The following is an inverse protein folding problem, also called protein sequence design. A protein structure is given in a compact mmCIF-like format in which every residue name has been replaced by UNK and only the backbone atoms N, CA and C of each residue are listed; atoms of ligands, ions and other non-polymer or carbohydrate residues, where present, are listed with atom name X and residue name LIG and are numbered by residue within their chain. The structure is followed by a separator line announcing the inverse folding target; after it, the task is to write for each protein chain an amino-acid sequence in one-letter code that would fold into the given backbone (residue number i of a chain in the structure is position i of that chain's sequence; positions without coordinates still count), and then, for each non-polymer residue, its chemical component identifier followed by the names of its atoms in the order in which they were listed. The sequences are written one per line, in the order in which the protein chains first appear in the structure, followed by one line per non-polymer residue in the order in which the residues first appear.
data_IF_535222015348
#
_entry.id   IF_535222015348
#
_cell.length_a   1.000
_cell.length_b   1.000
_cell.length_c   1.000
_cell.angle_alpha   90.00
_cell.angle_beta   90.00
_cell.angle_gamma   90.00
#
_symmetry.space_group_name_H-M   'P 1'
#
loop_
_entity.id
_entity.type
_entity.pdbx_description
1 polymer ?
#
# COMPACT_ATOMS: atom_id res chain seq x y z
N UNK A 1 -29.39 1.55 31.31
CA UNK A 1 -29.34 2.16 29.18
C UNK A 1 -28.17 1.54 28.87
N UNK A 2 -27.90 0.40 28.45
CA UNK A 2 -27.11 -0.10 27.41
C UNK A 2 -27.22 0.12 25.93
N UNK A 3 -27.55 1.58 25.64
CA UNK A 3 -27.63 2.09 24.25
C UNK A 3 -27.04 1.48 23.56
N UNK A 4 -27.31 0.80 22.23
CA UNK A 4 -26.42 0.01 21.50
C UNK A 4 -25.02 1.11 20.93
N UNK A 5 -23.98 0.31 21.39
CA UNK A 5 -22.51 1.35 21.22
C UNK A 5 -22.72 1.02 19.42
N UNK A 6 -22.88 2.17 18.59
CA UNK A 6 -23.24 2.13 17.04
C UNK A 6 -22.45 1.37 16.69
N UNK A 7 -22.67 0.36 16.08
CA UNK A 7 -21.38 -0.70 14.94
C UNK A 7 -20.71 0.30 14.12
N UNK A 8 -19.64 0.77 14.18
CA UNK A 8 -18.68 1.64 13.91
C UNK A 8 -19.07 0.96 12.44
N UNK A 9 -19.91 1.52 11.37
CA UNK A 9 -19.68 1.16 9.87
C UNK A 9 -18.24 1.11 10.02
N UNK A 10 -17.15 -0.30 9.22
CA UNK A 10 -16.26 -0.21 8.76
C UNK A 10 -16.20 0.76 7.28
N UNK A 11 -15.76 1.60 7.63
CA UNK A 11 -15.23 2.87 6.63
C UNK A 11 -14.39 1.76 5.67
N UNK A 12 -14.57 2.22 4.04
CA UNK A 12 -14.32 1.79 3.04
C UNK A 12 -12.97 2.02 2.99
N UNK A 13 -12.33 3.91 3.74
CA UNK A 13 -11.23 3.78 3.84
C UNK A 13 -10.26 2.99 4.62
N UNK A 14 -10.83 2.43 5.71
CA UNK A 14 -10.20 1.60 6.80
C UNK A 14 -10.08 0.22 5.85
N UNK A 15 -11.03 -0.40 4.87
CA UNK A 15 -10.76 -1.62 4.38
C UNK A 15 -9.93 -1.65 3.46
N UNK A 16 -9.98 -0.31 2.94
CA UNK A 16 -8.63 -0.43 2.18
C UNK A 16 -7.77 -0.65 2.30
N UNK A 17 -7.31 -0.11 3.87
CA UNK A 17 -5.91 0.00 4.53
C UNK A 17 -5.72 -1.50 4.74
N UNK A 18 -6.81 -2.23 5.11
CA UNK A 18 -6.50 -3.46 5.68
C UNK A 18 -6.23 -4.73 4.26
N UNK A 19 -7.45 -4.53 3.08
CA UNK A 19 -7.53 -5.22 2.05
C UNK A 19 -5.85 -5.05 1.56
N UNK A 20 -5.41 -3.96 0.97
CA UNK A 20 -4.45 -3.54 0.58
C UNK A 20 -3.06 -3.92 1.29
N UNK A 21 -3.10 -3.64 2.90
CA UNK A 21 -2.17 -4.01 3.53
C UNK A 21 -1.61 -5.51 3.57
N UNK A 22 -2.73 -6.29 3.48
CA UNK A 22 -2.73 -7.69 3.32
C UNK A 22 -1.70 -8.17 2.48
N UNK A 23 -2.94 -7.57 1.43
CA UNK A 23 -1.69 -7.16 -0.50
C UNK A 23 -0.56 -7.41 -0.32
N UNK A 24 0.27 -6.51 0.51
CA UNK A 24 1.50 -5.73 0.55
C UNK A 24 2.23 -7.29 1.16
N UNK A 25 1.45 -7.53 2.22
CA UNK A 25 2.43 -8.47 2.91
C UNK A 25 2.33 -9.62 2.39
N UNK A 26 1.35 -10.56 1.60
CA UNK A 26 1.36 -11.20 0.94
C UNK A 26 2.10 -11.00 -0.86
N UNK A 27 2.32 -9.74 -1.08
CA UNK A 27 3.06 -10.07 -2.10
C UNK A 27 4.99 -9.78 -1.80
N UNK A 28 5.39 -9.13 -0.87
CA UNK A 28 6.72 -8.83 0.03
C UNK A 28 6.81 -10.43 0.49
N UNK A 29 6.19 -11.25 1.14
CA UNK A 29 6.33 -12.83 1.37
C UNK A 29 6.28 -13.55 0.77
N UNK A 30 5.65 -14.01 -0.32
CA UNK A 30 5.40 -14.92 -1.62
C UNK A 30 6.07 -14.75 -2.38
N UNK A 31 5.42 -13.10 -3.00
CA UNK A 31 5.83 -12.60 -4.50
C UNK A 31 7.16 -12.24 -4.36
N UNK A 32 8.28 -11.82 -3.34
CA UNK A 32 9.50 -11.35 -3.14
C UNK A 32 10.20 -12.06 -2.35
N UNK A 33 10.50 -12.70 -1.32
CA UNK A 33 10.73 -13.59 -0.58
C UNK A 33 10.96 -14.84 -1.15
N UNK A 34 9.63 -15.09 -1.22
CA UNK A 34 9.39 -16.86 -1.63
C UNK A 34 9.59 -17.29 -3.14
N UNK A 35 9.42 -15.94 -3.83
CA UNK A 35 9.63 -17.00 -5.52
C UNK A 35 9.85 -15.17 -6.45
N UNK A 36 11.37 -14.49 -6.16
CA UNK A 36 11.56 -13.72 -6.77
C UNK A 36 11.71 -14.09 -8.14
N UNK A 37 11.19 -12.92 -8.41
CA UNK A 37 10.35 -13.10 -10.49
C UNK A 37 11.34 -12.25 -10.96
N UNK A 38 12.11 -12.63 -11.97
CA UNK A 38 13.15 -12.15 -12.97
C UNK A 38 12.71 -11.17 -13.54
N UNK A 39 11.66 -10.76 -13.88
CA UNK A 39 11.91 -8.69 -14.55
C UNK A 39 11.75 -8.14 -13.18
N UNK A 40 11.41 -8.40 -12.33
CA UNK A 40 11.37 -7.45 -10.73
C UNK A 40 12.79 -7.50 -10.28
N UNK A 41 13.40 -8.67 -10.40
CA UNK A 41 14.98 -8.42 -10.05
C UNK A 41 15.68 -7.66 -11.15
N UNK A 42 15.24 -7.63 -12.34
CA UNK A 42 16.07 -7.22 -13.61
C UNK A 42 16.04 -5.51 -13.44
N UNK A 43 14.48 -5.15 -13.09
CA UNK A 43 14.47 -3.49 -13.17
C UNK A 43 14.64 -3.22 -11.72
N UNK A 44 15.09 -3.91 -10.78
CA UNK A 44 15.69 -3.69 -9.54
C UNK A 44 17.14 -3.52 -9.11
N UNK A 45 17.98 -4.10 -9.97
CA UNK A 45 19.26 -4.53 -10.27
C UNK A 45 20.26 -3.19 -9.74
N UNK A 46 19.95 -2.08 -10.01
CA UNK A 46 20.10 -0.76 -9.57
C UNK A 46 20.30 -0.59 -8.27
N UNK A 47 18.87 -0.78 -7.78
CA UNK A 47 18.75 -1.21 -6.07
C UNK A 47 19.67 -2.07 -5.28
N UNK A 48 19.37 -3.64 -5.94
CA UNK A 48 19.60 -4.63 -5.25
C UNK A 48 21.44 -4.72 -5.06
N UNK A 49 21.83 -3.89 -6.19
CA UNK A 49 23.84 -3.81 -5.62
C UNK A 49 23.74 -3.12 -3.33
N UNK A 50 22.72 -2.21 -3.43
CA UNK A 50 22.89 -1.72 -2.33
C UNK A 50 22.00 -2.73 -0.97
N UNK A 51 21.05 -2.77 -1.43
CA UNK A 51 19.83 -3.37 -0.29
C UNK A 51 19.45 -4.77 -1.35
N UNK A 52 19.43 -6.23 -0.72
CA UNK A 52 19.29 -7.29 -1.03
C UNK A 52 17.71 -7.25 -1.30
N UNK A 53 17.66 -8.06 -2.26
CA UNK A 53 16.00 -8.58 -2.72
C UNK A 53 14.86 -9.10 -1.52
N UNK A 54 15.90 -9.81 -0.74
CA UNK A 54 14.76 -10.13 0.62
C UNK A 54 14.51 -8.91 1.53
N UNK A 55 15.62 -7.76 1.72
CA UNK A 55 15.49 -7.00 3.02
C UNK A 55 14.12 -5.99 2.40
N UNK A 56 14.34 -5.88 0.88
CA UNK A 56 13.18 -5.36 0.28
C UNK A 56 11.50 -5.59 0.55
N UNK A 57 12.09 -7.24 0.56
CA UNK A 57 10.42 -7.93 0.62
C UNK A 57 9.97 -7.87 1.55
N UNK A 58 11.11 -8.18 2.83
CA UNK A 58 10.39 -7.64 4.15
C UNK A 58 9.88 -6.10 4.61
N UNK A 59 10.36 -5.46 3.65
CA UNK A 59 9.91 -3.93 3.66
C UNK A 59 8.47 -4.01 3.17
N UNK A 60 8.01 -4.65 2.60
CA UNK A 60 6.46 -4.79 1.96
C UNK A 60 5.94 -5.32 2.83
N UNK A 61 6.49 -6.61 3.63
CA UNK A 61 6.09 -7.30 4.53
C UNK A 61 5.54 -6.70 5.85
N UNK A 62 5.96 -5.92 6.46
CA UNK A 62 6.04 -4.82 7.40
C UNK A 62 5.46 -3.48 7.35
N UNK A 63 5.79 -2.69 6.17
CA UNK A 63 4.80 -2.07 5.55
C UNK A 63 3.07 -2.23 5.19
N UNK A 64 2.95 -3.47 5.13
CA UNK A 64 1.80 -4.39 4.48
C UNK A 64 1.03 -4.59 6.24
N UNK A 65 1.57 -5.13 7.11
CA UNK A 65 0.94 -5.41 8.33
C UNK A 65 0.73 -4.58 8.85
N UNK A 66 1.63 -3.12 9.31
CA UNK A 66 1.52 -1.72 9.50
C UNK A 66 0.28 -0.83 8.82
N UNK A 67 0.05 -1.35 7.67
CA UNK A 67 -1.20 -0.83 6.86
C UNK A 67 -2.20 -1.76 7.55
N UNK A 68 -2.15 -2.81 7.36
CA UNK A 68 -3.26 -3.84 7.97
C UNK A 68 -3.75 -3.45 9.52
N UNK A 69 -2.91 -3.32 10.27
CA UNK A 69 -3.51 -3.17 11.93
C UNK A 69 -3.44 -2.01 11.76
N UNK A 70 -3.31 -0.55 11.24
CA UNK A 70 -3.61 0.73 11.42
C UNK A 70 -5.27 0.56 10.77
N UNK A 71 -5.64 -0.40 10.07
CA UNK A 71 -7.31 -0.06 9.25
C UNK A 71 -8.07 -1.03 10.52
N UNK A 72 -7.97 -1.67 11.19
CA UNK A 72 -8.55 -2.39 12.16
C UNK A 72 -8.18 -1.28 13.47
N UNK A 73 -6.98 -0.40 13.37
CA UNK A 73 -7.51 0.40 14.66
C UNK A 73 -8.74 1.69 14.47
N UNK A 74 -9.91 1.19 15.50
CA UNK A 74 -10.98 2.20 15.34
C UNK A 74 -10.30 3.55 15.81
N UNK A 75 -11.21 4.71 15.64
CA UNK A 75 -10.71 5.95 15.67
C UNK A 75 -10.05 6.87 16.40
N UNK A 76 -9.02 6.32 15.31
CA UNK A 76 -7.16 6.86 15.27
C UNK A 76 -7.11 7.24 14.32
N UNK A 77 -7.62 8.58 13.31
CA UNK A 77 -7.04 9.06 12.36
C UNK A 77 -5.65 9.46 12.46
N UNK A 78 -4.61 9.50 12.90
CA UNK A 78 -3.11 9.50 12.87
C UNK A 78 -2.68 8.27 12.41
N UNK A 79 -3.07 7.22 13.19
CA UNK A 79 -2.46 5.57 12.67
C UNK A 79 -3.07 5.29 11.70
N UNK A 80 -4.62 6.07 10.91
CA UNK A 80 -4.91 5.61 9.55
C UNK A 80 -4.16 6.23 8.78
N UNK A 81 -3.68 7.26 9.08
CA UNK A 81 -2.46 8.38 8.34
C UNK A 81 -1.32 7.36 8.18
N UNK A 82 -0.62 7.27 8.82
CA UNK A 82 0.76 6.51 9.21
C UNK A 82 0.34 5.37 8.52
N UNK A 83 -1.06 4.36 8.34
CA UNK A 83 -1.15 3.34 7.63
C UNK A 83 -0.65 3.66 6.18
N UNK A 84 -1.89 4.81 5.81
CA UNK A 84 -1.63 4.98 4.23
C UNK A 84 -0.02 5.51 3.78
N UNK A 85 0.30 5.77 4.82
CA UNK A 85 1.93 6.10 4.49
C UNK A 85 3.15 5.07 4.08
N UNK A 86 3.03 3.79 5.44
CA UNK A 86 3.29 2.68 4.89
C UNK A 86 2.79 1.83 3.99
N UNK A 87 1.56 2.36 3.25
CA UNK A 87 1.46 1.87 1.94
C UNK A 87 2.02 2.24 0.78
N UNK A 88 2.37 3.50 0.65
CA UNK A 88 2.38 4.91 -0.09
C UNK A 88 4.29 4.33 -0.13
N UNK A 89 4.78 4.66 0.58
CA UNK A 89 6.37 4.15 1.05
C UNK A 89 6.98 2.67 -0.37
N UNK A 90 6.49 1.51 -0.05
CA UNK A 90 6.95 0.60 -0.79
C UNK A 90 6.87 0.69 -2.40
N UNK A 91 5.40 0.92 -2.88
CA UNK A 91 4.82 1.36 -4.06
C UNK A 91 5.34 2.57 -5.02
N UNK A 92 5.52 3.62 -3.82
CA UNK A 92 6.65 5.04 -4.59
C UNK A 92 7.74 4.19 -4.77
N UNK A 93 8.50 3.68 -4.17
CA UNK A 93 9.87 3.39 -3.94
C UNK A 93 9.95 2.30 -5.32
N UNK A 94 9.12 1.12 -5.59
CA UNK A 94 8.99 1.02 -6.71
C UNK A 94 8.57 1.55 -7.69
N UNK A 95 7.95 2.51 -7.82
CA UNK A 95 7.73 3.33 -9.33
C UNK A 95 9.10 4.33 -9.60
N UNK A 96 9.62 4.97 -8.43
CA UNK A 96 10.88 5.98 -8.80
C UNK A 96 11.92 4.60 -9.52
N UNK A 97 12.41 3.45 -8.94
CA UNK A 97 13.36 2.88 -9.17
C UNK A 97 13.01 2.26 -10.77
N UNK A 98 11.79 1.84 -10.62
CA UNK A 98 11.28 1.20 -12.54
C UNK A 98 11.65 2.54 -12.99
N UNK A 99 11.07 3.80 -12.78
CA UNK A 99 11.13 4.95 -13.85
C UNK A 99 12.55 5.01 -14.16
N UNK A 100 13.74 5.25 -12.70
CA UNK A 100 15.26 5.13 -13.28
C UNK A 100 15.45 4.19 -14.26
N UNK A 101 15.25 2.76 -14.17
CA UNK A 101 15.51 1.76 -14.70
C UNK A 101 14.65 2.11 -16.14
N UNK A 102 13.48 2.43 -16.51
CA UNK A 102 13.34 2.27 -17.89
C UNK A 102 14.07 3.55 -18.25
N UNK A 103 13.95 4.79 -18.23
CA UNK A 103 15.38 5.45 -18.57
C UNK A 103 16.69 5.47 -18.61
N UNK A 104 17.20 4.73 -18.22
CA UNK A 104 18.43 4.10 -18.71
C UNK A 104 18.94 2.85 -18.99
N UNK A 105 18.83 1.74 -17.87
CA UNK A 105 18.98 0.05 -18.10
C UNK A 105 18.22 -0.75 -19.03
N UNK A 106 16.76 -0.67 -18.77
CA UNK A 106 16.12 -1.18 -18.98
C UNK A 106 14.74 -0.98 -19.24
N UNK A 107 14.79 -0.34 -20.49
CA UNK A 107 13.56 0.24 -21.13
C UNK A 107 11.84 -0.23 -20.84
N UNK A 108 11.63 -1.85 -20.75
CA UNK A 108 10.58 -2.48 -20.90
C UNK A 108 10.19 -2.15 -19.32
N UNK A 109 10.74 -1.35 -17.87
CA UNK A 109 10.45 -1.31 -16.79
C UNK A 109 9.37 -0.17 -16.59
N UNK A 110 9.22 0.45 -18.09
CA UNK A 110 8.00 1.75 -18.11
C UNK A 110 6.57 0.96 -17.55
N UNK A 111 6.32 -0.05 -17.84
CA UNK A 111 5.08 -0.60 -17.51
C UNK A 111 4.80 -0.81 -16.08
N UNK A 112 5.93 -1.62 -15.54
CA UNK A 112 5.54 -1.47 -13.85
C UNK A 112 6.11 0.12 -13.26
N UNK A 113 6.95 0.96 -13.72
CA UNK A 113 6.98 2.40 -13.51
C UNK A 113 5.52 3.21 -13.30
N UNK A 114 4.76 3.00 -14.56
CA UNK A 114 3.32 3.72 -14.59
C UNK A 114 2.62 2.32 -13.82
N UNK A 115 2.78 1.55 -13.86
CA UNK A 115 1.43 0.57 -12.95
C UNK A 115 1.89 1.13 -11.43
N UNK A 116 3.21 1.39 -10.56
CA UNK A 116 3.52 1.40 -9.16
C UNK A 116 3.31 3.17 -9.14
N UNK A 117 3.62 3.63 -9.80
CA UNK A 117 3.46 5.29 -9.94
C UNK A 117 1.94 5.85 -9.61
N UNK A 118 1.04 5.36 -10.64
CA UNK A 118 -0.99 5.02 -10.47
C UNK A 118 -1.25 4.57 -9.02
N UNK A 119 -0.78 3.51 -8.66
CA UNK A 119 -1.05 2.90 -7.53
C UNK A 119 -0.53 3.75 -6.10
N UNK A 120 0.20 4.55 -6.15
CA UNK A 120 0.91 5.10 -5.53
C UNK A 120 0.21 6.31 -5.00
N UNK A 121 0.18 7.24 -6.29
CA UNK A 121 -0.56 7.90 -6.29
C UNK A 121 -2.31 8.12 -5.92
N UNK A 122 -3.09 6.60 -6.23
CA UNK A 122 -4.17 5.80 -5.82
C UNK A 122 -3.96 5.92 -4.35
N UNK A 123 -3.10 5.63 -3.60
CA UNK A 123 -3.17 5.49 -2.05
C UNK A 123 -3.05 6.82 -1.68
N UNK A 124 -2.18 8.17 -2.50
CA UNK A 124 -2.17 9.31 -1.61
C UNK A 124 -3.72 10.04 -2.03
N UNK A 125 -4.06 9.92 -2.68
CA UNK A 125 -5.65 10.46 -3.26
C UNK A 125 -7.02 9.55 -1.98
N UNK A 126 -6.71 8.36 -2.09
CA UNK A 126 -7.51 7.54 -1.11
C UNK A 126 -7.48 8.06 0.34
N UNK A 127 -6.51 8.14 0.80
CA UNK A 127 -5.50 9.02 1.94
C UNK A 127 -6.20 10.23 2.32
N UNK A 128 -6.43 10.94 1.61
CA UNK A 128 -7.00 12.43 1.05
C UNK A 128 -8.50 12.60 1.64
N UNK A 129 -8.98 11.42 1.10
CA UNK A 129 -11.02 11.10 1.29
C UNK A 129 -11.12 11.26 2.66
N UNK A 130 -12.54 11.50 2.70
CA UNK A 130 -13.01 11.70 3.70
C UNK A 130 -13.83 10.45 4.04
N UNK A 131 -14.10 9.80 5.45
CA UNK A 131 -15.48 8.90 5.73
C UNK A 131 -16.39 9.23 5.20
N UNK A 132 -17.37 8.73 4.34
CA UNK A 132 -18.67 9.10 4.11
C UNK A 132 -19.50 9.04 5.67
N UNK A 133 -20.57 10.07 5.90
CA UNK A 133 -21.08 10.39 6.89
C UNK A 133 -22.01 9.11 7.35
N UNK A 134 -22.58 8.39 8.69
CA UNK A 134 -22.82 7.02 8.90
C UNK A 134 -24.46 7.17 8.55
N UNK A 135 -24.55 6.15 7.36
CA UNK A 135 -26.10 5.84 7.20
C UNK A 135 -27.65 6.97 7.59
N UNK A 136 -27.22 7.11 8.69
CA UNK A 136 -28.69 7.89 9.16
C UNK A 136 -28.74 9.04 9.38
N UNK A 137 -26.95 10.00 8.64
CA UNK A 137 -27.05 11.20 8.50
C UNK A 137 -27.04 11.42 7.07
N UNK A 138 -27.11 10.32 6.35
CA UNK A 138 -27.21 10.48 4.67
C UNK A 138 -28.49 10.98 4.54
N UNK A 139 -28.63 12.45 3.69
CA UNK A 139 -29.90 12.90 2.78
C UNK A 139 -30.45 11.74 1.47
N UNK A 140 -31.87 11.02 2.09
CA UNK A 140 -32.77 10.03 1.24
C UNK A 140 -32.73 10.91 -0.12
N UNK A 141 -31.91 10.76 -0.72
CA UNK A 141 -32.18 11.08 -2.59
C UNK A 141 -33.45 10.68 -2.95
#
# INVERSE_FOLDING_TARGET
MWGAAARSAFSRRRAFLVVVGLGWAGYGGLGIVGNPRYGTARGLADLTQYVPLDALGWMWVVCGLAAATAGLVVNCPRVQGLGYVALAVPAGLWAGVFSAAAASTFPPAVGSACGWGAFTIGVVLVSGMDDPPPPYLRKVR
#
